data_IF_404855767069
#
_entry.id   IF_404855767069
#
_cell.length_a   1.000
_cell.length_b   1.000
_cell.length_c   1.000
_cell.angle_alpha   90.00
_cell.angle_beta   90.00
_cell.angle_gamma   90.00
#
_symmetry.space_group_name_H-M   'P 1'
#
loop_
_entity.id
_entity.type
_entity.pdbx_description
1 polymer ?
#
# COMPACT_ATOMS: atom_id res chain seq x y z
N UNK A 1 8.95 15.64 0.18
CA UNK A 1 9.76 15.58 -0.55
C UNK A 1 9.65 15.90 -1.55
N UNK A 2 10.20 16.25 -2.64
CA UNK A 2 10.28 16.84 -3.75
C UNK A 2 10.65 16.19 -5.06
N UNK A 3 10.18 16.00 -5.91
CA UNK A 3 10.11 15.54 -7.56
C UNK A 3 11.54 15.96 -8.22
N UNK A 4 12.60 16.34 -7.75
CA UNK A 4 13.49 16.49 -7.74
C UNK A 4 14.65 15.24 -6.96
N UNK A 5 14.01 14.80 -5.76
CA UNK A 5 14.57 13.75 -5.06
C UNK A 5 14.08 12.99 -5.38
N UNK A 6 13.26 12.36 -6.41
CA UNK A 6 12.38 11.18 -6.71
C UNK A 6 13.07 11.06 -8.61
N UNK A 7 13.71 12.11 -9.25
CA UNK A 7 14.85 11.83 -10.45
C UNK A 7 15.94 11.97 -9.76
N UNK A 8 16.28 11.97 -8.58
CA UNK A 8 17.87 11.40 -8.31
C UNK A 8 18.03 10.28 -7.86
N UNK A 9 16.82 9.36 -7.45
CA UNK A 9 16.90 8.27 -6.87
C UNK A 9 16.48 7.54 -8.15
N UNK A 10 15.67 7.70 -9.01
CA UNK A 10 16.19 7.00 -10.69
C UNK A 10 16.87 7.28 -11.28
N UNK A 11 17.82 8.27 -10.96
CA UNK A 11 19.05 8.08 -11.85
C UNK A 11 20.52 7.49 -11.05
N UNK A 12 20.03 7.02 -10.01
CA UNK A 12 21.10 6.48 -8.80
C UNK A 12 20.72 4.79 -8.94
N UNK A 13 19.46 4.56 -9.69
CA UNK A 13 18.50 2.81 -10.27
C UNK A 13 18.11 2.66 -9.03
N UNK A 14 17.75 3.27 -8.14
CA UNK A 14 16.98 2.93 -6.69
C UNK A 14 15.49 2.15 -7.69
N UNK A 15 15.34 0.86 -6.90
CA UNK A 15 13.98 0.76 -7.43
C UNK A 15 12.98 0.82 -6.34
N UNK A 16 11.36 0.52 -6.77
CA UNK A 16 10.73 0.73 -6.05
C UNK A 16 11.02 0.22 -4.34
N UNK A 17 11.58 -1.04 -4.19
CA UNK A 17 12.09 -1.88 -3.11
C UNK A 17 13.38 -1.24 -2.13
N UNK A 18 13.97 -0.52 -2.93
CA UNK A 18 15.09 0.20 -1.84
C UNK A 18 14.78 1.82 -1.34
N UNK A 19 13.45 2.64 -2.44
CA UNK A 19 12.93 3.55 -2.01
C UNK A 19 12.30 3.52 -1.03
N UNK A 20 11.00 2.37 -0.96
CA UNK A 20 10.63 1.64 0.39
C UNK A 20 11.42 1.44 1.85
N UNK A 21 12.29 0.74 1.66
CA UNK A 21 13.37 0.64 2.55
C UNK A 21 13.71 1.68 2.94
N UNK A 22 14.29 2.64 2.07
CA UNK A 22 15.22 4.07 2.45
C UNK A 22 14.31 4.69 3.06
N UNK A 23 12.96 4.70 2.64
CA UNK A 23 11.97 5.42 3.97
C UNK A 23 11.45 5.06 5.42
N UNK A 24 12.18 3.46 5.45
CA UNK A 24 11.55 2.89 6.57
C UNK A 24 10.44 2.27 6.77
N UNK A 25 9.43 2.00 5.56
CA UNK A 25 8.72 1.68 5.52
C UNK A 25 8.50 -0.03 5.60
N UNK A 26 9.49 -0.92 5.20
CA UNK A 26 10.03 -2.08 5.74
C UNK A 26 10.04 -2.37 7.68
N UNK A 27 10.16 -1.49 8.21
CA UNK A 27 10.03 -1.74 9.58
C UNK A 27 8.47 -1.72 10.14
N UNK A 28 9.02 -3.28 11.79
CA UNK A 28 7.89 -3.48 12.44
C UNK A 28 7.21 -2.01 13.03
N UNK A 29 5.90 -2.09 12.98
CA UNK A 29 5.00 -1.27 13.69
C UNK A 29 4.56 -0.08 12.87
N UNK A 30 5.02 -0.47 11.73
CA UNK A 30 5.03 1.15 10.85
C UNK A 30 3.56 1.13 10.18
N UNK A 31 2.82 2.21 9.82
CA UNK A 31 1.31 1.95 9.84
C UNK A 31 1.08 3.21 8.55
N UNK A 32 -0.26 2.88 7.67
CA UNK A 32 -0.51 3.42 6.75
C UNK A 32 -0.33 5.45 7.07
N UNK A 33 -0.78 5.56 8.21
CA UNK A 33 -0.58 6.59 9.02
C UNK A 33 0.95 7.46 8.77
N UNK A 34 2.06 6.41 8.75
CA UNK A 34 3.20 7.52 8.39
C UNK A 34 3.59 7.87 7.07
N UNK A 35 3.81 9.76 6.93
CA UNK A 35 3.34 10.30 6.05
C UNK A 35 4.34 9.70 4.46
N UNK A 36 5.49 8.93 5.22
CA UNK A 36 6.09 8.47 4.24
C UNK A 36 5.33 7.51 3.53
N UNK A 37 4.41 6.80 3.66
CA UNK A 37 3.79 6.07 2.15
C UNK A 37 3.08 7.06 1.31
N UNK A 38 2.85 8.41 1.62
CA UNK A 38 2.50 9.22 0.66
C UNK A 38 3.56 9.28 -0.20
N UNK A 39 5.06 9.63 0.37
CA UNK A 39 5.88 9.97 -0.34
C UNK A 39 6.38 8.62 -1.78
N UNK A 40 6.37 7.78 -0.87
CA UNK A 40 6.43 6.54 -1.24
C UNK A 40 5.69 6.65 -2.76
N UNK A 41 4.23 6.27 -1.94
CA UNK A 41 2.97 6.12 -3.55
C UNK A 41 3.31 7.29 -4.12
N UNK A 42 4.03 8.65 -4.41
CA UNK A 42 4.11 9.24 -5.24
C UNK A 42 5.08 9.33 -6.40
N UNK A 43 6.30 8.49 -5.68
CA UNK A 43 7.34 8.03 -6.44
C UNK A 43 7.12 6.58 -7.03
N UNK A 44 6.82 5.68 -6.85
CA UNK A 44 6.17 4.70 -7.34
C UNK A 44 5.45 5.18 -8.98
N UNK A 45 4.18 5.97 -8.12
CA UNK A 45 3.10 6.88 -9.35
C UNK A 45 4.24 7.31 -11.02
N UNK A 46 5.33 7.78 -10.02
CA UNK A 46 5.75 8.26 -11.31
C UNK A 46 6.82 7.21 -11.83
N UNK A 47 7.10 5.94 -11.26
CA UNK A 47 7.83 5.24 -12.08
C UNK A 47 6.77 4.55 -13.26
N UNK A 48 6.88 5.18 -14.57
CA UNK A 48 6.05 4.86 -15.57
C UNK A 48 6.26 3.41 -16.35
N UNK A 49 7.45 2.91 -15.62
CA UNK A 49 8.47 1.70 -16.37
C UNK A 49 8.22 0.43 -15.58
N UNK A 50 7.50 0.31 -14.15
CA UNK A 50 7.33 -1.13 -13.46
C UNK A 50 5.43 -0.77 -13.56
N UNK A 51 5.39 -2.00 -13.94
CA UNK A 51 3.67 -2.46 -14.31
C UNK A 51 3.34 -2.84 -13.06
N UNK A 52 3.74 -2.12 -11.48
CA UNK A 52 3.66 -2.61 -10.53
C UNK A 52 2.67 -1.48 -9.54
N UNK A 53 1.45 -1.35 -9.07
CA UNK A 53 1.16 -0.15 -8.49
C UNK A 53 1.66 -0.53 -7.17
N UNK A 54 1.36 0.89 -6.41
CA UNK A 54 1.44 1.02 -4.54
C UNK A 54 1.03 -0.26 -4.40
N UNK A 55 -0.60 -0.54 -4.77
CA UNK A 55 -1.37 -1.86 -3.89
C UNK A 55 -0.29 -3.05 -4.41
N UNK A 56 0.18 -3.74 -5.55
CA UNK A 56 0.14 -4.36 -6.09
C UNK A 56 1.75 -4.86 -5.06
N UNK A 57 2.44 -3.63 -4.86
CA UNK A 57 3.84 -3.67 -4.09
C UNK A 57 3.12 -4.48 -2.46
N UNK A 58 2.50 -3.95 -2.37
CA UNK A 58 1.98 -3.87 -0.64
C UNK A 58 1.34 -5.40 -0.81
N UNK A 59 0.52 -5.45 -1.72
CA UNK A 59 -0.52 -7.35 -1.67
C UNK A 59 0.92 -8.18 -1.71
N UNK A 60 1.52 -7.65 -2.59
CA UNK A 60 2.93 -9.06 -2.66
C UNK A 60 3.83 -9.21 -1.23
N UNK A 61 3.85 -8.34 -0.23
CA UNK A 61 4.88 -8.11 0.79
C UNK A 61 3.97 -8.26 2.14
N UNK A 62 2.62 -8.17 2.27
CA UNK A 62 1.82 -8.15 3.42
C UNK A 62 0.63 -9.82 3.17
N UNK A 63 0.67 -9.80 1.64
CA UNK A 63 0.02 -10.56 1.65
C UNK A 63 -1.43 -9.83 1.72
N UNK A 64 -2.83 -10.64 1.10
CA UNK A 64 -4.44 -9.88 1.42
C UNK A 64 -4.53 -9.81 2.70
N UNK A 65 -4.12 -10.68 3.51
CA UNK A 65 -4.96 -10.08 5.37
C UNK A 65 -3.97 -9.01 5.93
N UNK A 66 -2.48 -9.15 5.42
CA UNK A 66 -1.74 -8.17 6.51
C UNK A 66 -1.95 -6.70 5.48
N UNK A 67 -2.76 -6.07 4.31
CA UNK A 67 -2.21 -5.24 3.56
C UNK A 67 -4.05 -4.85 4.01
N UNK A 68 -4.85 -6.07 3.88
CA UNK A 68 -6.33 -5.31 4.67
C UNK A 68 -6.11 -4.91 6.34
N UNK A 69 -5.68 -5.41 6.97
CA UNK A 69 -5.34 -4.92 7.97
C UNK A 69 -3.99 -3.44 8.23
N UNK A 70 -3.45 -2.99 7.13
CA UNK A 70 -2.87 -1.72 7.20
C UNK A 70 -4.15 -0.97 6.65
N UNK A 71 -4.82 -1.35 5.97
CA UNK A 71 -5.94 -0.36 5.16
C UNK A 71 -8.02 -0.21 6.11
N UNK A 72 -7.69 -1.03 6.94
CA UNK A 72 -8.99 -0.78 7.78
C UNK A 72 -9.09 -0.26 8.89
N UNK A 73 -7.47 0.87 8.91
CA UNK A 73 -7.46 1.62 10.23
C UNK A 73 -8.84 2.81 9.77
N UNK A 74 -8.88 3.15 10.93
CA UNK A 74 -10.00 4.21 10.89
C UNK A 74 -10.03 5.43 10.40
N UNK A 75 -10.82 6.10 9.24
CA UNK A 75 -10.37 6.77 7.98
C UNK A 75 -9.89 8.20 9.16
N UNK A 76 -10.44 8.76 10.42
CA UNK A 76 -9.99 9.51 11.14
C UNK A 76 -8.40 10.02 11.54
N UNK A 77 -8.21 8.26 11.54
CA UNK A 77 -6.12 8.36 12.13
C UNK A 77 -5.69 8.58 11.14
N UNK A 78 -5.92 8.38 9.51
CA UNK A 78 -5.17 8.56 8.57
C UNK A 78 -5.13 9.53 7.57
N UNK A 79 -6.18 10.74 8.48
CA UNK A 79 -6.32 12.21 7.83
C UNK A 79 -6.65 12.84 6.40
N UNK A 80 -7.55 11.88 5.99
CA UNK A 80 -8.34 11.91 4.63
C UNK A 80 -7.24 11.92 3.55
N UNK A 81 -6.04 11.23 3.49
CA UNK A 81 -5.22 11.01 2.44
C UNK A 81 -5.69 10.43 0.96
N UNK A 82 -4.95 11.10 0.04
CA UNK A 82 -5.48 10.66 -1.05
C UNK A 82 -5.09 9.27 -1.51
N UNK A 83 -3.68 8.73 -1.13
CA UNK A 83 -2.75 7.73 -1.24
C UNK A 83 -3.72 6.76 -0.28
N UNK A 84 -4.25 6.42 0.67
CA UNK A 84 -5.00 5.82 1.54
C UNK A 84 -6.44 5.48 0.73
N UNK A 85 -7.28 6.77 0.36
CA UNK A 85 -7.99 6.21 -0.25
C UNK A 85 -8.14 5.83 -2.01
N UNK A 86 -7.35 5.74 -2.17
CA UNK A 86 -7.01 4.84 -3.58
C UNK A 86 -6.51 3.75 -2.85
N UNK A 87 -5.48 2.96 -2.21
CA UNK A 87 -5.37 1.87 -1.54
C UNK A 87 -6.48 1.24 -1.01
N UNK A 88 -7.38 1.81 -0.39
CA UNK A 88 -8.86 1.04 0.26
C UNK A 88 -9.62 0.76 -0.93
N UNK A 89 -9.92 1.75 -2.21
CA UNK A 89 -10.83 1.52 -3.33
C UNK A 89 -9.98 0.20 -4.13
N UNK A 90 -8.78 -0.04 -4.56
CA UNK A 90 -7.86 -1.04 -5.10
C UNK A 90 -8.49 -2.45 -4.25
N UNK A 91 -8.16 -2.11 -2.71
CA UNK A 91 -8.51 -3.42 -2.37
C UNK A 91 -10.12 -3.80 -2.36
N UNK A 92 -11.26 -3.33 -2.08
CA UNK A 92 -12.17 -3.64 -2.71
C UNK A 92 -12.52 -3.82 -3.97
N UNK A 93 -11.86 -3.40 -5.25
CA UNK A 93 -11.97 -3.94 -6.47
C UNK A 93 -11.20 -5.04 -6.57
N UNK A 94 -9.82 -5.51 -5.81
CA UNK A 94 -9.42 -6.89 -6.19
C UNK A 94 -10.31 -7.86 -5.27
N UNK A 95 -11.02 -7.78 -4.49
CA UNK A 95 -11.98 -8.51 -3.41
C UNK A 95 -12.72 -8.89 -4.73
N UNK A 96 -13.70 -7.97 -5.21
CA UNK A 96 -14.59 -7.75 -6.40
C UNK A 96 -14.17 -9.36 -7.40
N UNK A 97 -12.85 -8.93 -7.86
CA UNK A 97 -12.19 -9.79 -8.85
C UNK A 97 -11.99 -11.22 -8.45
N UNK A 98 -12.01 -11.15 -7.27
CA UNK A 98 -11.60 -12.91 -6.54
C UNK A 98 -13.23 -13.20 -6.43
N UNK A 99 -13.39 -13.95 -7.42
CA UNK A 99 -14.08 -14.90 -7.48
C UNK A 99 -14.17 -15.87 -6.20
N UNK A 100 -15.31 -15.32 -4.66
CA UNK A 100 -14.95 -16.30 -3.52
C UNK A 100 -16.33 -17.20 -3.43
N UNK A 101 -16.01 -17.97 -3.26
CA UNK A 101 -17.10 -19.09 -2.72
C UNK A 101 -17.71 -18.31 -1.42
N UNK A 102 -18.83 -18.98 -0.47
CA UNK A 102 -19.54 -18.66 0.28
C UNK A 102 -18.19 -18.42 1.59
N UNK A 103 -17.90 -19.88 1.22
CA UNK A 103 -16.97 -20.53 2.48
C UNK A 103 -15.65 -19.32 2.83
N UNK A 104 -15.27 -18.80 1.42
CA UNK A 104 -14.52 -17.56 1.39
C UNK A 104 -14.62 -16.70 2.30
N UNK A 105 -16.22 -15.98 1.64
CA UNK A 105 -16.32 -14.61 2.40
C UNK A 105 -16.55 -14.79 3.84
N UNK A 106 -17.44 -15.92 4.65
CA UNK A 106 -16.97 -16.44 5.81
C UNK A 106 -16.22 -16.32 6.47
N UNK A 107 -14.54 -16.65 5.69
CA UNK A 107 -13.83 -16.90 6.60
C UNK A 107 -12.89 -15.20 6.88
N UNK A 108 -13.53 -14.73 6.15
CA UNK A 108 -13.40 -12.91 6.11
C UNK A 108 -13.69 -12.27 7.18
N UNK A 109 -15.05 -12.64 7.41
CA UNK A 109 -16.18 -11.96 8.77
C UNK A 109 -15.16 -11.86 10.26
N UNK A 110 -14.28 -12.86 10.04
CA UNK A 110 -14.12 -13.53 11.70
C UNK A 110 -12.52 -12.04 11.64
N UNK A 111 -12.22 -11.29 10.99
CA UNK A 111 -11.26 -10.38 10.92
C UNK A 111 -11.38 -9.35 11.87
N UNK A 112 -12.80 -9.51 12.24
CA UNK A 112 -13.52 -7.78 13.14
C UNK A 112 -13.69 -8.64 14.85
N UNK A 113 -13.05 -10.13 15.17
CA UNK A 113 -13.46 -10.59 16.52
C UNK A 113 -12.34 -10.59 16.97
N UNK A 114 -11.45 -10.65 17.82
CA UNK A 114 -11.04 -10.85 19.62
C UNK A 114 -11.00 -9.15 20.18
#
# INVERSE_FOLDING_TARGET
>A
MSDQQFTIWKKLGFKNDDVFKRLGLDKDGVTLANPNFVAWGKFVKSWSGEKTTPFDSLWARYGEKGQAKMLVAPREKVGGNDVYTFLQNQLVKKWLTMIRGPDDVAAMDTFGVK
#
